data_IF_357032584235
#
_entry.id   IF_357032584235
#
_cell.length_a   1.000
_cell.length_b   1.000
_cell.length_c   1.000
_cell.angle_alpha   90.00
_cell.angle_beta   90.00
_cell.angle_gamma   90.00
#
_symmetry.space_group_name_H-M   'P 1'
#
loop_
_entity.id
_entity.type
_entity.pdbx_description
1 polymer ?
#
# COMPACT_ATOMS: atom_id res chain seq x y z
N UNK A 1 27.98 1.25 -16.93
CA UNK A 1 26.20 1.95 -17.98
C UNK A 1 25.49 1.83 -17.86
N UNK A 2 24.61 2.01 -17.19
CA UNK A 2 22.82 2.30 -17.34
C UNK A 2 22.37 4.07 -16.95
N UNK A 3 21.82 4.54 -17.88
CA UNK A 3 21.41 5.81 -17.63
C UNK A 3 20.46 6.37 -17.30
N UNK A 4 20.98 7.07 -16.35
CA UNK A 4 19.39 7.68 -15.59
C UNK A 4 19.09 8.91 -16.60
N UNK A 5 17.78 8.88 -17.21
CA UNK A 5 17.34 10.29 -17.64
C UNK A 5 16.72 10.93 -16.53
N UNK A 6 17.22 12.22 -16.09
CA UNK A 6 16.87 13.22 -15.08
C UNK A 6 16.29 14.48 -16.27
N UNK A 7 15.31 14.78 -15.76
CA UNK A 7 14.43 15.66 -16.86
C UNK A 7 14.46 16.77 -15.86
N UNK A 8 15.79 17.40 -15.87
CA UNK A 8 15.94 19.23 -15.19
C UNK A 8 15.21 19.93 -16.09
N UNK A 9 14.11 20.54 -15.85
CA UNK A 9 13.47 21.57 -16.60
C UNK A 9 13.64 22.84 -16.24
N UNK A 10 15.20 23.31 -16.59
CA UNK A 10 15.39 24.99 -16.13
C UNK A 10 14.72 25.45 -17.13
N UNK A 11 13.81 26.31 -16.50
CA UNK A 11 13.09 26.96 -16.75
C UNK A 11 14.13 28.61 -16.80
N UNK A 12 14.94 29.57 -17.48
CA UNK A 12 16.30 30.37 -17.43
C UNK A 12 15.06 31.53 -17.93
N UNK A 13 15.05 32.34 -17.02
CA UNK A 13 14.23 34.01 -17.68
C UNK A 13 15.06 34.83 -18.26
N UNK A 14 15.17 34.75 -19.01
CA UNK A 14 15.75 35.43 -19.81
C UNK A 14 15.37 36.92 -20.78
N UNK A 15 14.71 38.14 -19.97
CA UNK A 15 14.47 39.50 -20.12
C UNK A 15 15.75 40.17 -21.10
N UNK A 16 15.46 40.94 -21.97
CA UNK A 16 16.04 41.57 -22.99
C UNK A 16 15.87 41.83 -24.27
N UNK A 17 15.45 43.14 -24.56
CA UNK A 17 15.79 44.02 -25.59
C UNK A 17 14.80 43.78 -27.08
N UNK A 18 14.24 44.93 -27.46
CA UNK A 18 13.31 44.76 -28.71
C UNK A 18 14.31 44.93 -29.94
N UNK A 19 13.41 44.70 -30.70
CA UNK A 19 13.65 44.97 -32.47
C UNK A 19 12.85 44.27 -33.10
N UNK A 20 12.02 45.21 -33.89
CA UNK A 20 11.50 45.10 -35.47
C UNK A 20 10.26 44.38 -35.68
N UNK A 21 9.62 44.49 -35.75
CA UNK A 21 7.79 43.96 -36.49
C UNK A 21 8.57 43.05 -38.00
N UNK A 22 8.15 42.14 -37.90
CA UNK A 22 7.13 41.57 -39.25
C UNK A 22 5.94 40.78 -39.17
N UNK A 23 4.83 41.85 -39.72
CA UNK A 23 3.67 41.27 -39.54
C UNK A 23 3.54 40.53 -39.84
N UNK A 24 3.66 39.38 -39.89
CA UNK A 24 2.38 37.96 -40.31
C UNK A 24 0.85 38.23 -39.46
N UNK A 25 0.41 38.70 -40.46
CA UNK A 25 -1.33 38.71 -39.97
C UNK A 25 -1.65 37.54 -39.77
N UNK A 26 -1.49 37.30 -38.31
CA UNK A 26 -2.82 36.31 -37.37
C UNK A 26 -4.06 36.36 -38.05
N UNK A 27 -4.58 35.48 -39.22
CA UNK A 27 -5.81 34.72 -39.49
C UNK A 27 -6.66 35.38 -38.24
N UNK A 28 -7.99 35.65 -38.56
CA UNK A 28 -8.98 36.47 -37.00
C UNK A 28 -9.31 34.70 -37.11
N UNK A 29 -9.46 34.36 -35.61
CA UNK A 29 -10.47 33.37 -35.12
C UNK A 29 -11.54 32.93 -35.87
N UNK A 30 -11.41 31.77 -36.42
CA UNK A 30 -12.47 31.22 -37.23
C UNK A 30 -13.70 31.16 -35.99
N UNK A 31 -15.16 31.76 -36.48
CA UNK A 31 -15.59 31.94 -35.21
C UNK A 31 -16.36 30.58 -35.09
N UNK A 32 -16.56 29.54 -34.14
CA UNK A 32 -17.39 28.34 -33.51
C UNK A 32 -18.15 28.78 -33.63
N UNK A 33 -19.35 28.25 -34.60
CA UNK A 33 -20.72 28.19 -34.59
C UNK A 33 -21.17 26.67 -33.85
N UNK A 34 -21.68 26.95 -32.43
CA UNK A 34 -22.31 25.67 -31.76
C UNK A 34 -23.71 25.39 -32.71
N UNK A 35 -23.65 24.31 -32.93
CA UNK A 35 -25.13 24.03 -33.52
C UNK A 35 -26.05 23.54 -32.88
N UNK A 36 -26.29 23.26 -31.18
CA UNK A 36 -26.93 22.84 -30.46
C UNK A 36 -27.30 24.70 -29.24
N UNK A 37 -26.71 25.55 -29.53
CA UNK A 37 -27.01 26.59 -29.07
C UNK A 37 -27.50 27.36 -30.22
N UNK A 38 -28.77 27.16 -30.59
CA UNK A 38 -29.40 28.15 -31.58
C UNK A 38 -29.28 29.80 -31.49
N UNK A 39 -29.93 30.48 -32.41
CA UNK A 39 -30.16 32.19 -32.02
C UNK A 39 -31.45 31.69 -31.32
N UNK A 40 -31.64 33.12 -30.14
CA UNK A 40 -32.63 32.68 -29.04
C UNK A 40 -32.64 31.85 -27.72
N UNK A 41 -31.35 30.72 -27.86
CA UNK A 41 -31.24 29.94 -26.58
C UNK A 41 -30.97 30.96 -25.40
N UNK A 42 -31.13 30.75 -24.44
CA UNK A 42 -30.88 32.08 -23.14
C UNK A 42 -29.39 31.65 -22.52
N UNK A 43 -28.78 30.83 -23.23
CA UNK A 43 -27.56 30.76 -22.58
C UNK A 43 -26.69 31.05 -24.00
N UNK A 44 -26.94 31.61 -25.34
CA UNK A 44 -26.24 31.83 -26.60
C UNK A 44 -25.23 33.05 -26.24
N UNK A 45 -25.47 33.83 -25.68
CA UNK A 45 -24.17 34.99 -25.54
C UNK A 45 -23.06 35.04 -24.50
N UNK A 46 -24.15 33.92 -23.47
CA UNK A 46 -23.22 33.90 -22.46
C UNK A 46 -21.61 32.57 -23.04
N UNK A 47 -22.34 31.75 -23.90
CA UNK A 47 -21.87 30.85 -24.48
C UNK A 47 -20.75 31.43 -25.55
N UNK A 48 -21.44 32.26 -26.19
CA UNK A 48 -20.58 33.24 -27.20
C UNK A 48 -19.87 33.84 -26.93
N UNK A 49 -19.27 33.98 -25.58
CA UNK A 49 -18.40 35.56 -25.14
C UNK A 49 -17.36 34.26 -24.43
N UNK A 50 -17.79 33.11 -23.96
CA UNK A 50 -16.95 32.05 -23.40
C UNK A 50 -16.03 31.50 -24.50
N UNK A 51 -16.97 31.36 -25.32
CA UNK A 51 -16.09 30.71 -26.61
C UNK A 51 -14.61 32.25 -28.01
N UNK A 52 -15.88 33.23 -27.71
CA UNK A 52 -14.87 34.35 -28.20
C UNK A 52 -13.64 34.30 -27.18
N UNK A 53 -13.15 34.17 -25.48
CA UNK A 53 -12.00 34.27 -24.96
C UNK A 53 -11.25 33.22 -25.21
N UNK A 54 -11.90 32.27 -25.74
CA UNK A 54 -11.43 30.83 -26.23
C UNK A 54 -10.94 29.95 -25.06
N UNK A 55 -11.83 29.80 -24.12
CA UNK A 55 -11.77 29.34 -23.11
C UNK A 55 -12.87 27.89 -23.07
N UNK A 56 -13.38 27.85 -24.10
CA UNK A 56 -14.47 26.91 -24.63
C UNK A 56 -14.63 26.84 -26.36
N UNK A 57 -14.36 25.72 -26.64
CA UNK A 57 -14.40 25.86 -27.85
C UNK A 57 -15.49 24.83 -28.80
N UNK A 58 -16.44 23.99 -27.66
CA UNK A 58 -17.26 22.80 -27.68
C UNK A 58 -16.43 21.63 -28.24
N UNK A 59 -17.30 20.77 -29.03
CA UNK A 59 -16.82 19.76 -29.35
C UNK A 59 -16.62 19.29 -30.96
N UNK A 60 -15.51 18.60 -31.33
CA UNK A 60 -15.26 18.24 -32.72
C UNK A 60 -16.86 18.44 -33.42
N UNK A 61 -17.72 17.84 -33.14
CA UNK A 61 -18.76 17.76 -34.03
C UNK A 61 -19.68 19.17 -33.91
N UNK A 62 -19.00 20.21 -32.74
CA UNK A 62 -19.32 21.55 -33.53
C UNK A 62 -20.90 21.81 -32.59
N UNK A 63 -20.94 21.18 -31.45
CA UNK A 63 -21.27 20.66 -30.48
C UNK A 63 -20.71 21.72 -28.97
N UNK A 64 -22.01 22.62 -28.45
CA UNK A 64 -21.28 22.41 -27.12
C UNK A 64 -21.97 21.65 -25.82
N UNK A 65 -23.20 20.75 -25.94
CA UNK A 65 -23.83 20.05 -24.95
C UNK A 65 -24.19 20.35 -23.49
N UNK A 66 -24.57 21.43 -23.60
CA UNK A 66 -24.55 22.17 -22.00
C UNK A 66 -25.75 21.55 -21.05
N UNK A 67 -26.40 20.61 -21.15
CA UNK A 67 -27.16 19.60 -20.25
C UNK A 67 -26.59 19.00 -20.11
N UNK A 68 -25.25 18.34 -20.71
CA UNK A 68 -24.48 17.51 -19.57
C UNK A 68 -23.91 17.52 -18.70
N UNK A 69 -23.43 16.70 -18.07
CA UNK A 69 -22.57 16.99 -16.62
C UNK A 69 -20.73 17.21 -17.72
N UNK A 70 -20.64 18.15 -16.85
CA UNK A 70 -18.97 18.88 -17.25
C UNK A 70 -17.95 17.47 -16.65
N UNK A 71 -17.20 16.81 -17.44
CA UNK A 71 -16.67 15.81 -16.50
C UNK A 71 -15.09 16.67 -15.66
N UNK A 72 -14.36 16.37 -14.90
CA UNK A 72 -13.29 16.83 -14.21
C UNK A 72 -12.05 17.11 -15.27
N UNK A 73 -12.25 16.45 -15.80
CA UNK A 73 -11.01 16.79 -16.94
C UNK A 73 -11.65 17.76 -18.30
N UNK A 74 -12.55 18.16 -18.48
CA UNK A 74 -13.17 18.93 -19.38
C UNK A 74 -12.95 20.55 -18.29
N UNK A 75 -13.37 20.31 -17.06
CA UNK A 75 -13.09 21.57 -16.54
C UNK A 75 -11.52 21.74 -15.80
N UNK A 76 -10.77 20.75 -15.73
CA UNK A 76 -9.52 20.97 -15.54
C UNK A 76 -8.84 21.43 -17.10
N UNK A 77 -9.45 21.01 -18.14
CA UNK A 77 -8.74 22.28 -19.85
C UNK A 77 -9.74 23.33 -19.57
N UNK A 78 -10.76 23.77 -18.86
CA UNK A 78 -11.04 24.88 -19.42
C UNK A 78 -10.24 26.17 -18.07
N UNK A 79 -9.76 25.12 -16.87
CA UNK A 79 -9.24 26.27 -16.02
C UNK A 79 -7.36 26.23 -16.72
N UNK A 80 -7.20 25.31 -17.02
CA UNK A 80 -6.02 25.23 -17.63
C UNK A 80 -5.89 26.61 -18.55
N UNK A 81 -6.90 26.34 -19.64
CA UNK A 81 -6.74 27.68 -20.77
C UNK A 81 -7.03 28.84 -20.26
N UNK A 82 -7.70 28.88 -19.07
CA UNK A 82 -7.81 30.33 -18.07
C UNK A 82 -6.53 30.64 -17.79
N UNK A 83 -5.95 29.67 -17.26
CA UNK A 83 -4.65 29.87 -16.50
C UNK A 83 -3.39 30.05 -17.22
N UNK A 84 -3.03 29.63 -18.46
CA UNK A 84 -2.31 29.82 -19.30
C UNK A 84 -2.16 30.31 -20.46
N UNK A 85 -3.39 31.14 -21.12
CA UNK A 85 -3.54 32.39 -21.83
C UNK A 85 -3.50 33.19 -21.30
N UNK A 86 -3.40 34.54 -22.13
CA UNK A 86 -3.76 36.04 -22.71
C UNK A 86 -5.70 35.77 -22.83
N UNK A 87 -5.89 34.76 -23.10
CA UNK A 87 -7.67 34.82 -23.03
C UNK A 87 -8.73 35.41 -22.06
N UNK A 88 -8.19 35.46 -21.22
CA UNK A 88 -8.74 36.81 -20.23
C UNK A 88 -9.12 38.10 -20.40
N UNK A 89 -7.56 38.43 -21.19
CA UNK A 89 -7.01 39.65 -21.99
C UNK A 89 -8.23 40.11 -23.43
N UNK A 90 -8.56 38.98 -23.84
CA UNK A 90 -9.47 39.45 -24.79
C UNK A 90 -10.80 38.87 -24.40
N UNK A 91 -11.29 38.67 -23.31
CA UNK A 91 -12.53 38.72 -22.57
C UNK A 91 -13.12 39.78 -22.09
N UNK A 92 -12.44 40.49 -22.25
CA UNK A 92 -12.72 42.23 -21.74
C UNK A 92 -13.30 42.37 -20.02
N UNK A 93 -12.59 41.51 -19.47
CA UNK A 93 -12.55 41.67 -18.28
C UNK A 93 -12.24 43.09 -17.41
N UNK A 94 -12.42 43.41 -15.87
CA UNK A 94 -11.96 44.59 -15.71
C UNK A 94 -10.22 44.19 -15.25
N UNK A 95 -9.82 45.72 -15.40
CA UNK A 95 -8.68 45.04 -14.71
C UNK A 95 -8.21 44.54 -12.99
N UNK A 96 -9.36 44.93 -12.26
CA UNK A 96 -9.21 44.38 -11.30
C UNK A 96 -9.49 43.01 -10.96
N UNK A 97 -10.17 42.25 -11.71
CA UNK A 97 -10.59 40.96 -12.29
C UNK A 97 -9.43 40.01 -12.50
N UNK A 98 -8.40 40.83 -13.43
CA UNK A 98 -7.35 40.16 -14.10
C UNK A 98 -5.87 40.39 -12.31
N UNK A 99 -6.31 41.35 -12.06
CA UNK A 99 -5.56 41.19 -10.60
C UNK A 99 -5.61 40.21 -9.73
N UNK A 100 -7.12 39.88 -9.67
CA UNK A 100 -7.42 39.11 -8.94
C UNK A 100 -6.86 37.54 -8.89
N UNK A 101 -6.66 37.95 -9.93
CA UNK A 101 -6.85 35.85 -10.63
C UNK A 101 -5.66 36.01 -10.69
N UNK A 102 -4.66 37.37 -10.88
CA UNK A 102 -3.37 36.54 -10.95
C UNK A 102 -2.53 36.40 -9.51
N UNK A 103 -3.39 37.04 -8.95
CA UNK A 103 -3.17 37.09 -7.35
C UNK A 103 -3.63 35.48 -6.71
N UNK A 104 -4.53 35.11 -6.97
CA UNK A 104 -4.85 33.83 -6.96
C UNK A 104 -4.21 32.60 -7.39
N UNK A 105 -3.36 32.77 -8.94
CA UNK A 105 -2.24 32.33 -9.54
C UNK A 105 -1.14 32.11 -8.78
N UNK A 106 -0.60 33.26 -8.03
CA UNK A 106 0.42 33.51 -7.06
C UNK A 106 0.04 32.50 -5.85
N UNK A 107 -0.54 32.56 -5.11
CA UNK A 107 -0.87 31.82 -4.04
C UNK A 107 -1.35 30.33 -4.60
N UNK A 108 -1.58 29.94 -5.04
CA UNK A 108 -1.76 28.44 -5.84
C UNK A 108 -0.13 28.22 -6.57
N UNK A 109 0.00 29.30 -7.30
CA UNK A 109 1.91 28.78 -6.74
C UNK A 109 3.11 28.07 -5.74
N UNK A 110 2.64 29.37 -4.97
CA UNK A 110 3.29 29.08 -3.93
C UNK A 110 3.01 27.76 -2.96
N UNK A 111 1.99 27.38 -3.11
CA UNK A 111 1.26 26.33 -2.53
C UNK A 111 1.52 25.10 -3.47
N UNK A 112 2.19 25.02 -4.47
CA UNK A 112 2.35 23.82 -5.32
C UNK A 112 4.10 24.11 -5.34
N UNK A 113 4.76 24.78 -5.12
CA UNK A 113 6.38 25.24 -4.71
C UNK A 113 6.36 24.24 -3.48
N UNK A 114 5.45 24.35 -2.85
CA UNK A 114 5.78 23.97 -1.19
C UNK A 114 5.21 22.63 -1.18
N UNK A 115 4.61 22.40 -2.33
CA UNK A 115 4.01 20.70 -2.35
C UNK A 115 5.21 19.76 -2.96
N UNK A 116 5.76 20.31 -4.17
CA UNK A 116 7.02 20.09 -5.06
C UNK A 116 8.31 20.16 -3.37
N UNK A 117 8.39 21.03 -3.09
CA UNK A 117 9.09 20.95 -1.62
C UNK A 117 9.34 19.50 -0.81
N UNK A 118 8.05 19.59 -0.45
CA UNK A 118 7.71 18.19 0.61
C UNK A 118 7.85 17.12 0.03
N UNK A 119 7.78 16.78 -1.36
CA UNK A 119 7.80 15.67 -2.22
C UNK A 119 8.95 15.15 -2.07
N UNK A 120 9.81 16.53 -2.62
CA UNK A 120 11.71 16.54 -2.32
C UNK A 120 12.12 15.76 -1.11
N UNK A 121 11.19 16.62 -0.02
CA UNK A 121 12.19 15.83 1.21
C UNK A 121 11.81 14.39 1.40
N UNK A 122 10.58 14.23 0.90
CA UNK A 122 10.12 12.88 1.20
C UNK A 122 11.16 11.43 0.21
N UNK A 123 11.62 11.95 -0.56
CA UNK A 123 12.29 11.14 -1.24
C UNK A 123 13.46 10.67 -0.72
N UNK A 124 14.15 12.24 0.01
CA UNK A 124 15.00 12.24 0.60
C UNK A 124 15.39 11.66 1.94
N UNK A 125 14.14 11.77 2.86
CA UNK A 125 13.63 11.09 3.97
C UNK A 125 13.65 9.34 3.41
N UNK A 126 13.18 8.99 2.48
CA UNK A 126 13.12 7.31 1.86
C UNK A 126 15.09 6.89 1.61
N UNK A 127 15.78 7.82 1.00
CA UNK A 127 17.26 7.49 0.71
C UNK A 127 17.65 7.17 1.99
N UNK A 128 17.42 8.23 3.18
CA UNK A 128 18.30 7.70 4.76
C UNK A 128 17.52 6.44 5.14
N UNK A 129 16.39 6.36 5.00
CA UNK A 129 16.23 4.94 5.55
C UNK A 129 16.42 3.67 4.94
N UNK A 130 16.80 3.82 3.65
CA UNK A 130 17.38 2.89 3.10
C UNK A 130 18.85 2.79 3.51
N UNK A 131 19.52 3.85 3.35
CA UNK A 131 21.24 3.76 4.07
C UNK A 131 21.23 2.97 5.23
N UNK A 132 19.91 3.46 6.24
CA UNK A 132 19.96 2.88 7.67
C UNK A 132 19.48 1.67 7.66
N UNK A 133 18.54 0.61 6.74
CA UNK A 133 18.71 -0.53 6.24
C UNK A 133 19.65 -1.55 6.13
N UNK A 134 20.75 -1.06 5.22
CA UNK A 134 21.98 -1.24 4.66
C UNK A 134 23.04 -1.32 5.52
N UNK A 135 23.18 -0.84 6.43
CA UNK A 135 23.90 -0.39 7.53
C UNK A 135 23.34 -1.40 8.98
N UNK A 136 22.48 -1.43 9.07
CA UNK A 136 21.73 -2.25 9.98
C UNK A 136 22.41 -4.21 9.63
N UNK A 137 21.85 -3.86 8.12
CA UNK A 137 22.23 -5.36 7.46
C UNK A 137 23.56 -5.57 7.75
N UNK A 138 24.86 -4.89 7.84
CA UNK A 138 26.23 -4.66 7.23
C UNK A 138 26.53 -5.27 8.89
N UNK A 139 25.63 -4.99 10.04
CA UNK A 139 25.77 -5.03 11.23
C UNK A 139 25.49 -6.42 11.63
N UNK A 140 24.55 -6.43 11.23
CA UNK A 140 23.97 -8.24 11.73
C UNK A 140 24.97 -9.14 10.99
N UNK A 141 25.48 -9.13 9.67
CA UNK A 141 26.07 -9.79 9.08
C UNK A 141 27.88 -10.14 9.77
N UNK A 142 28.07 -9.01 10.77
CA UNK A 142 29.42 -8.25 11.31
C UNK A 142 28.98 -9.84 12.74
N UNK A 143 28.09 -9.32 13.52
CA UNK A 143 27.78 -10.27 14.15
C UNK A 143 27.58 -11.41 13.76
N UNK A 144 27.24 -12.32 12.94
CA UNK A 144 26.95 -13.50 12.61
C UNK A 144 28.10 -14.33 12.23
N UNK A 145 29.36 -13.00 12.00
CA UNK A 145 30.82 -14.20 11.89
C UNK A 145 31.31 -14.06 13.04
N UNK A 146 30.84 -13.38 14.15
CA UNK A 146 32.14 -13.20 15.27
C UNK A 146 31.46 -13.98 16.48
N UNK A 147 30.27 -14.68 16.52
CA UNK A 147 29.99 -15.19 17.45
C UNK A 147 29.64 -16.97 17.52
N UNK A 148 29.65 -17.49 16.05
CA UNK A 148 29.26 -18.45 15.70
C UNK A 148 30.51 -19.41 15.49
N UNK A 149 32.06 -18.55 15.14
CA UNK A 149 32.98 -19.92 15.04
C UNK A 149 33.76 -20.28 15.82
N UNK A 150 33.97 -19.40 17.15
CA UNK A 150 34.78 -19.41 18.26
C UNK A 150 34.27 -20.35 19.37
N UNK A 151 32.62 -20.28 19.68
CA UNK A 151 31.97 -21.11 20.73
C UNK A 151 31.60 -22.60 20.04
N UNK A 152 31.54 -22.62 18.80
CA UNK A 152 30.75 -23.99 17.89
C UNK A 152 32.42 -24.47 18.04
N UNK A 153 33.28 -24.06 17.67
CA UNK A 153 34.80 -24.94 17.55
C UNK A 153 35.31 -25.53 18.97
N UNK A 154 34.83 -24.14 19.72
CA UNK A 154 35.30 -24.90 21.24
C UNK A 154 34.37 -26.24 21.72
N UNK A 155 32.93 -25.93 21.57
CA UNK A 155 32.19 -27.01 21.70
C UNK A 155 32.42 -28.88 21.49
N UNK A 156 32.72 -28.68 20.00
CA UNK A 156 33.20 -29.52 18.60
C UNK A 156 34.45 -30.09 19.63
N UNK A 157 34.97 -29.44 19.49
CA UNK A 157 36.78 -30.36 20.36
C UNK A 157 36.35 -30.30 21.86
N UNK A 158 35.44 -30.02 22.16
CA UNK A 158 34.75 -31.02 23.77
C UNK A 158 34.37 -31.97 23.76
N UNK A 159 33.41 -32.13 22.59
CA UNK A 159 32.99 -33.19 21.99
C UNK A 159 33.44 -34.47 22.00
N UNK A 160 34.86 -34.10 20.88
CA UNK A 160 35.67 -35.61 20.63
C UNK A 160 36.52 -35.40 21.75
N UNK A 161 36.59 -34.35 22.77
CA UNK A 161 38.32 -35.16 23.50
C UNK A 161 36.32 -35.75 24.94
N UNK A 162 35.18 -35.52 24.89
CA UNK A 162 34.62 -36.39 26.07
C UNK A 162 34.37 -37.86 24.71
N UNK A 163 34.26 -38.18 24.02
CA UNK A 163 34.03 -39.43 22.86
C UNK A 163 35.04 -39.79 22.77
N UNK A 164 36.80 -39.68 23.04
CA UNK A 164 38.00 -40.10 23.45
C UNK A 164 37.77 -40.55 24.89
N UNK A 165 37.06 -39.95 25.43
CA UNK A 165 37.53 -40.23 27.12
C UNK A 165 36.62 -41.46 27.43
N UNK A 166 35.21 -41.93 26.76
CA UNK A 166 34.43 -42.61 26.73
C UNK A 166 35.04 -44.17 25.78
N UNK A 167 35.58 -43.82 25.24
CA UNK A 167 36.84 -44.85 24.16
C UNK A 167 37.69 -45.93 25.18
N UNK A 168 37.96 -44.85 26.06
CA UNK A 168 38.58 -45.43 26.90
C UNK A 168 38.18 -45.66 28.50
N UNK A 169 37.14 -45.72 28.34
CA UNK A 169 36.47 -46.29 29.53
C UNK A 169 36.70 -47.89 29.92
N UNK A 170 37.55 -48.62 30.73
CA UNK A 170 38.05 -49.64 30.73
C UNK A 170 36.70 -50.94 30.87
N UNK A 171 36.38 -51.58 29.81
CA UNK A 171 35.70 -52.71 30.08
C UNK A 171 35.63 -53.62 31.27
N UNK A 172 34.33 -53.44 32.25
CA UNK A 172 34.36 -54.06 33.79
C UNK A 172 35.03 -55.53 33.29
N UNK A 173 35.03 -56.11 34.53
CA UNK A 173 35.20 -57.72 34.42
C UNK A 173 34.30 -58.29 33.99
N UNK A 174 34.82 -59.10 32.84
CA UNK A 174 34.40 -59.98 32.23
C UNK A 174 33.75 -60.88 33.04
N UNK A 175 32.03 -61.00 33.20
CA UNK A 175 31.59 -62.27 33.69
C UNK A 175 31.80 -62.98 33.56
N UNK A 176 31.76 -64.59 34.68
CA UNK A 176 31.91 -65.84 34.12
C UNK A 176 31.20 -66.31 32.81
N UNK A 177 31.90 -66.64 31.62
CA UNK A 177 31.36 -67.65 30.40
C UNK A 177 30.34 -68.24 30.54
N UNK A 178 29.08 -67.93 30.29
CA UNK A 178 27.97 -68.81 30.17
C UNK A 178 28.30 -70.00 29.45
N UNK A 179 28.01 -71.58 29.94
CA UNK A 179 28.16 -72.76 29.01
C UNK A 179 27.54 -72.08 27.32
N UNK A 180 28.67 -73.13 26.90
CA UNK A 180 28.57 -72.69 25.19
C UNK A 180 27.04 -73.48 24.77
N UNK A 181 26.28 -72.86 23.89
CA UNK A 181 25.23 -72.93 23.31
C UNK A 181 25.22 -74.08 22.26
N UNK A 182 24.92 -75.49 22.06
CA UNK A 182 25.11 -76.16 20.49
C UNK A 182 25.39 -75.37 19.34
N UNK A 183 26.00 -75.52 18.76
CA UNK A 183 26.25 -75.26 17.02
C UNK A 183 24.67 -74.97 16.17
N UNK A 184 24.40 -74.63 16.26
CA UNK A 184 23.29 -73.97 14.90
C UNK A 184 23.65 -74.55 13.40
N UNK A 185 22.70 -75.11 12.90
CA UNK A 185 23.02 -75.48 11.65
C UNK A 185 23.14 -74.54 10.34
N UNK A 186 23.95 -74.26 9.38
CA UNK A 186 24.68 -73.19 8.55
C UNK A 186 23.01 -73.11 7.86
N UNK A 187 22.65 -72.25 7.46
CA UNK A 187 21.63 -71.79 6.85
C UNK A 187 22.13 -71.72 5.58
N UNK A 188 21.54 -71.66 4.01
CA UNK A 188 21.66 -71.78 3.21
C UNK A 188 21.97 -70.40 2.73
N UNK A 189 22.87 -69.88 1.77
CA UNK A 189 22.70 -68.23 1.43
C UNK A 189 21.96 -68.08 0.28
N UNK A 190 20.95 -66.94 0.77
CA UNK A 190 19.90 -66.09 -0.51
C UNK A 190 20.47 -65.84 -1.46
N UNK A 191 19.80 -65.84 -2.65
CA UNK A 191 20.49 -65.48 -3.87
C UNK A 191 20.89 -63.38 -3.66
N UNK A 192 21.66 -63.18 -5.03
CA UNK A 192 21.69 -61.75 -4.55
C UNK A 192 20.64 -61.09 -6.01
N UNK A 193 19.84 -59.85 -5.40
CA UNK A 193 19.21 -59.04 -6.00
C UNK A 193 18.92 -57.94 -6.96
N UNK A 194 18.99 -57.85 -7.77
CA UNK A 194 18.88 -57.39 -9.31
C UNK A 194 19.34 -55.94 -9.07
N UNK A 195 19.69 -54.69 -9.37
CA UNK A 195 20.28 -53.83 -9.88
C UNK A 195 18.74 -53.22 -9.92
N UNK A 196 19.10 -51.94 -9.65
CA UNK A 196 18.01 -50.82 -9.70
C UNK A 196 18.24 -49.64 -10.56
N UNK A 197 17.38 -49.49 -12.12
CA UNK A 197 17.78 -48.10 -12.79
C UNK A 197 17.28 -46.70 -12.35
N UNK A 198 17.69 -45.87 -12.13
CA UNK A 198 17.71 -44.46 -12.24
C UNK A 198 16.67 -43.64 -13.28
N UNK A 199 15.57 -43.15 -13.02
CA UNK A 199 14.91 -42.14 -14.14
C UNK A 199 14.88 -40.56 -13.31
N UNK A 200 15.61 -39.68 -14.43
CA UNK A 200 16.09 -38.66 -14.34
C UNK A 200 14.89 -38.08 -14.78
N UNK A 201 13.68 -37.10 -14.33
CA UNK A 201 12.88 -36.39 -15.02
C UNK A 201 13.27 -35.01 -15.73
N UNK A 202 13.29 -34.46 -16.46
CA UNK A 202 13.78 -33.11 -17.17
C UNK A 202 12.64 -32.24 -17.20
N UNK A 203 12.08 -31.22 -16.53
CA UNK A 203 11.25 -30.11 -16.86
C UNK A 203 11.81 -29.67 -18.01
N UNK A 204 10.61 -29.34 -19.11
CA UNK A 204 10.46 -28.52 -19.94
C UNK A 204 9.26 -27.24 -20.19
N UNK A 205 10.01 -25.91 -19.74
CA UNK A 205 9.11 -24.34 -19.59
C UNK A 205 9.24 -24.20 -20.92
N UNK A 206 8.17 -24.20 -21.99
CA UNK A 206 8.31 -23.12 -23.07
C UNK A 206 7.14 -21.73 -22.39
N UNK A 207 7.69 -20.84 -22.97
CA UNK A 207 7.06 -19.51 -22.92
C UNK A 207 6.90 -19.37 -23.90
N UNK A 208 5.09 -18.73 -23.46
CA UNK A 208 4.10 -18.27 -24.57
C UNK A 208 4.30 -17.01 -24.75
N UNK A 209 4.78 -16.51 -26.33
CA UNK A 209 4.45 -15.51 -26.88
C UNK A 209 3.45 -14.15 -26.92
N UNK A 210 3.18 -13.26 -26.52
CA UNK A 210 1.76 -12.48 -27.11
C UNK A 210 1.83 -12.57 -28.44
N UNK A 211 0.85 -12.51 -28.89
CA UNK A 211 0.71 -12.49 -30.63
C UNK A 211 -0.19 -10.95 -30.88
N UNK A 212 0.54 -10.36 -32.48
CA UNK A 212 0.46 -9.09 -32.64
C UNK A 212 -1.38 -9.41 -33.26
N UNK A 213 -2.29 -8.82 -32.27
CA UNK A 213 -3.32 -8.97 -33.28
C UNK A 213 -4.02 -7.18 -34.01
N UNK A 214 -4.42 -7.52 -35.02
CA UNK A 214 -4.76 -6.28 -35.81
C UNK A 214 -6.49 -6.68 -35.89
N UNK A 215 -6.61 -4.62 -34.85
CA UNK A 215 -7.85 -4.62 -34.71
C UNK A 215 -8.93 -4.58 -36.23
N UNK A 216 -9.90 -5.21 -36.41
CA UNK A 216 -10.93 -4.95 -37.09
C UNK A 216 -12.37 -3.99 -36.26
N UNK A 217 -12.95 -3.23 -37.35
CA UNK A 217 -13.69 -2.12 -36.41
C UNK A 217 -15.04 -3.57 -36.81
N UNK A 218 -15.74 -3.62 -35.71
CA UNK A 218 -17.25 -4.84 -35.58
C UNK A 218 -17.51 -5.64 -34.99
N UNK A 219 -16.37 -5.66 -33.73
CA UNK A 219 -16.52 -6.60 -32.67
C UNK A 219 -16.94 -5.72 -31.66
N UNK A 220 -18.16 -6.06 -30.98
CA UNK A 220 -19.11 -5.54 -29.91
C UNK A 220 -17.50 -5.21 -29.14
N UNK A 221 -17.09 -4.43 -28.71
CA UNK A 221 -16.49 -3.94 -27.67
C UNK A 221 -16.11 -5.17 -26.29
N UNK A 222 -15.55 -6.18 -26.25
CA UNK A 222 -15.47 -6.72 -24.71
C UNK A 222 -15.98 -5.25 -23.57
N UNK A 223 -17.30 -5.08 -23.34
CA UNK A 223 -17.27 -4.24 -22.17
C UNK A 223 -16.02 -3.73 -21.78
N UNK A 224 -15.42 -2.51 -21.97
CA UNK A 224 -14.35 -2.09 -21.68
C UNK A 224 -14.26 -1.91 -19.93
N UNK A 225 -13.65 -2.92 -19.79
CA UNK A 225 -13.02 -3.00 -18.22
C UNK A 225 -12.37 -1.36 -18.21
N UNK A 226 -13.09 -0.27 -17.75
CA UNK A 226 -12.73 0.55 -16.58
C UNK A 226 -11.28 0.26 -15.97
N UNK A 227 -10.36 0.71 -15.86
CA UNK A 227 -9.00 0.05 -15.22
C UNK A 227 -9.54 0.41 -13.80
N UNK A 228 -9.95 -0.84 -13.59
CA UNK A 228 -10.79 -0.59 -11.84
C UNK A 228 -9.43 -0.31 -11.18
N UNK A 229 -9.19 0.99 -10.55
CA UNK A 229 -8.17 1.21 -9.80
C UNK A 229 -8.31 0.76 -8.40
N UNK A 230 -7.00 -0.48 -8.14
CA UNK A 230 -7.02 -1.45 -7.11
C UNK A 230 -6.38 -1.36 -6.39
N UNK A 231 -5.06 -0.74 -6.38
CA UNK A 231 -4.31 0.84 -5.44
C UNK A 231 -5.21 1.42 -4.69
N UNK A 232 -4.98 1.45 -2.96
CA UNK A 232 -6.16 2.05 -2.44
C UNK A 232 -4.83 2.76 -1.05
N UNK A 233 -5.50 3.99 -0.60
CA UNK A 233 -4.83 4.29 0.41
C UNK A 233 -6.15 4.65 1.31
N UNK A 234 -6.48 4.21 2.45
CA UNK A 234 -7.51 4.37 3.74
C UNK A 234 -6.99 5.38 4.85
N UNK A 235 -8.74 5.57 5.60
CA UNK A 235 -7.68 6.45 6.82
C UNK A 235 -9.08 5.79 7.48
N UNK A 236 -8.83 5.14 8.92
CA UNK A 236 -9.99 4.65 9.56
C UNK A 236 -9.62 5.11 11.28
N UNK A 237 -11.18 5.27 11.80
CA UNK A 237 -11.23 5.10 13.22
C UNK A 237 -11.58 3.82 13.70
N UNK A 238 -11.46 3.08 14.98
CA UNK A 238 -11.59 2.04 15.39
C UNK A 238 -11.90 1.95 16.56
N UNK A 239 -12.47 0.97 17.13
CA UNK A 239 -12.80 0.86 18.36
C UNK A 239 -13.19 -0.64 18.84
N UNK A 240 -12.64 -1.12 20.10
CA UNK A 240 -12.14 -2.12 20.72
C UNK A 240 -13.05 -2.29 22.15
N UNK A 241 -13.71 -3.49 22.13
CA UNK A 241 -14.01 -3.73 23.85
C UNK A 241 -12.64 -4.04 24.66
N UNK A 242 -13.17 -3.30 25.63
CA UNK A 242 -12.00 -3.08 26.86
C UNK A 242 -12.44 -3.50 28.59
N UNK A 243 -12.01 -3.74 28.90
CA UNK A 243 -11.94 -4.64 30.23
C UNK A 243 -12.50 -3.98 31.64
N UNK A 244 -12.97 -4.43 32.17
CA UNK A 244 -13.10 -3.54 33.82
C UNK A 244 -11.58 -3.08 34.16
N UNK A 245 -10.80 -2.23 34.61
CA UNK A 245 -9.87 -1.57 35.12
C UNK A 245 -9.46 -1.16 33.65
N UNK A 246 -9.22 -1.14 32.57
CA UNK A 246 -8.80 -0.45 31.89
C UNK A 246 -8.29 0.42 31.48
N UNK A 247 -7.01 1.18 31.06
CA UNK A 247 -6.57 2.26 31.07
C UNK A 247 -6.65 3.32 30.09
N UNK A 248 -8.43 2.96 29.11
CA UNK A 248 -9.05 3.38 28.22
C UNK A 248 -10.10 4.48 28.92
N UNK A 249 -9.98 5.88 29.14
CA UNK A 249 -10.54 6.71 29.86
C UNK A 249 -11.38 7.43 28.67
N UNK A 250 -12.56 8.23 29.38
CA UNK A 250 -13.49 9.09 28.99
C UNK A 250 -12.92 10.08 28.31
N UNK A 251 -12.74 10.65 27.12
CA UNK A 251 -12.53 12.12 26.19
C UNK A 251 -12.88 13.55 27.14
N UNK A 252 -14.60 12.99 28.03
CA UNK A 252 -15.14 14.46 28.54
C UNK A 252 -14.34 14.83 29.89
N UNK A 253 -12.92 14.73 30.01
CA UNK A 253 -12.05 15.39 30.91
C UNK A 253 -12.39 15.04 32.27
N UNK A 254 -13.05 14.41 32.38
CA UNK A 254 -13.47 13.16 33.94
C UNK A 254 -12.69 12.05 33.73
N UNK A 255 -11.69 11.76 33.35
CA UNK A 255 -10.76 10.67 33.34
C UNK A 255 -11.49 9.49 33.26
N UNK A 256 -12.14 8.95 33.41
CA UNK A 256 -13.11 7.70 34.10
C UNK A 256 -12.96 6.85 33.15
N UNK A 257 -12.59 5.74 33.35
CA UNK A 257 -12.41 4.58 33.22
C UNK A 257 -13.95 4.06 32.13
N UNK A 258 -12.98 3.83 30.71
CA UNK A 258 -14.55 3.31 29.60
C UNK A 258 -14.27 2.09 28.98
N UNK A 259 -15.31 1.05 28.70
CA UNK A 259 -14.84 -0.02 28.40
C UNK A 259 -14.99 -0.37 27.07
N UNK A 260 -14.34 0.85 26.64
CA UNK A 260 -13.72 0.64 24.65
C UNK A 260 -12.59 1.78 25.10
N UNK A 261 -11.93 1.28 23.95
CA UNK A 261 -11.03 2.02 23.63
C UNK A 261 -11.36 2.63 22.06
N UNK A 262 -10.37 3.60 21.35
CA UNK A 262 -10.66 4.09 20.32
C UNK A 262 -9.24 4.08 19.92
N UNK A 263 -9.42 3.54 18.62
CA UNK A 263 -7.93 3.87 18.08
C UNK A 263 -7.85 4.46 16.72
N UNK A 264 -6.72 4.84 15.61
CA UNK A 264 -7.01 5.42 14.72
C UNK A 264 -5.27 4.92 13.68
N UNK A 265 -6.24 5.04 12.67
CA UNK A 265 -4.99 4.36 11.57
C UNK A 265 -5.19 4.90 10.10
N UNK A 266 -3.79 4.03 8.97
CA UNK A 266 -4.53 4.01 8.00
C UNK A 266 -4.18 2.52 7.31
N UNK A 267 -4.46 2.47 6.16
CA UNK A 267 -4.66 1.21 5.19
C UNK A 267 -4.13 1.61 3.95
N UNK A 268 -3.20 0.72 3.59
CA UNK A 268 -2.56 0.89 2.08
C UNK A 268 -2.96 -0.77 1.64
N UNK A 269 -3.42 -0.92 0.14
CA UNK A 269 -3.37 -2.10 0.01
C UNK A 269 -3.78 -2.00 -1.38
N UNK A 270 -4.02 -2.93 -2.49
CA UNK A 270 -4.65 -3.60 -3.58
C UNK A 270 -5.70 -4.51 -3.58
N UNK A 271 -7.05 -4.36 -3.84
CA UNK A 271 -7.96 -4.85 -3.76
C UNK A 271 -7.38 -6.61 -4.95
N UNK A 272 -6.62 -6.14 -6.06
CA UNK A 272 -7.15 -7.45 -6.68
C UNK A 272 -5.66 -7.50 -7.28
N UNK A 273 -4.69 -8.60 -6.73
CA UNK A 273 -3.58 -8.92 -6.49
C UNK A 273 -3.23 -10.35 -7.75
N UNK A 274 -3.88 -11.23 -7.47
CA UNK A 274 -4.49 -12.43 -8.13
C UNK A 274 -5.88 -12.95 -8.12
N UNK A 275 -6.48 -12.53 -8.98
CA UNK A 275 -7.99 -12.65 -9.21
C UNK A 275 -8.87 -11.57 -8.04
N UNK A 276 -9.35 -12.12 -7.26
CA UNK A 276 -10.61 -11.79 -5.96
C UNK A 276 -9.80 -11.28 -4.56
N UNK A 277 -8.18 -11.74 -4.90
CA UNK A 277 -7.41 -12.03 -4.12
C UNK A 277 -6.63 -10.26 -3.63
N UNK A 278 -6.95 -9.97 -2.79
CA UNK A 278 -5.95 -8.29 -2.45
C UNK A 278 -5.29 -8.55 -1.60
N UNK A 279 -3.93 -7.92 -0.82
CA UNK A 279 -3.27 -7.46 0.08
C UNK A 279 -3.34 -6.50 0.52
N UNK A 280 -3.07 -6.17 2.13
CA UNK A 280 -2.88 -4.62 2.23
C UNK A 280 -2.16 -4.79 3.57
N UNK A 281 -1.47 -3.70 3.97
CA UNK A 281 -0.55 -2.97 5.45
C UNK A 281 -1.39 -2.26 5.79
N UNK A 282 -2.59 -2.37 7.24
CA UNK A 282 -2.03 -1.27 7.99
C UNK A 282 -1.36 -1.49 9.17
N UNK A 283 -1.74 0.11 9.68
CA UNK A 283 -1.26 0.62 10.80
C UNK A 283 -1.82 1.42 11.72
N UNK A 284 -2.24 0.95 13.11
CA UNK A 284 -3.30 1.85 14.09
C UNK A 284 -1.94 2.00 15.43
N UNK A 285 -2.60 3.06 16.06
CA UNK A 285 -2.26 4.05 16.88
C UNK A 285 -3.18 3.79 17.56
N UNK A 286 -3.10 3.56 19.01
CA UNK A 286 -4.62 3.51 20.20
C UNK A 286 -3.65 4.15 21.60
N UNK A 287 -3.98 5.19 22.00
CA UNK A 287 -3.65 6.18 22.67
C UNK A 287 -3.77 5.55 24.56
N UNK A 288 -4.59 4.86 24.50
CA UNK A 288 -5.20 4.22 26.05
C UNK A 288 -4.42 3.47 26.84
N UNK A 289 -3.31 2.84 25.58
CA UNK A 289 -2.26 1.76 25.76
C UNK A 289 -0.82 2.05 25.31
N UNK A 290 -0.95 3.56 24.62
CA UNK A 290 0.66 4.06 23.97
C UNK A 290 0.61 3.07 22.47
N UNK A 291 -0.15 2.37 22.69
CA UNK A 291 0.18 1.08 21.41
C UNK A 291 -0.06 1.24 19.56
N UNK A 292 1.32 0.27 19.06
CA UNK A 292 1.51 0.89 17.70
C UNK A 292 0.84 -0.71 17.45
N UNK A 293 0.35 -0.70 16.39
CA UNK A 293 0.42 -1.96 15.68
C UNK A 293 0.30 -1.96 14.45
N UNK A 294 1.18 -2.96 13.56
CA UNK A 294 1.31 -2.95 12.14
C UNK A 294 0.93 -4.58 11.91
N UNK A 295 0.40 -4.84 10.54
CA UNK A 295 -0.21 -5.66 9.72
C UNK A 295 -0.41 -5.85 8.64
N UNK A 296 -0.26 -6.93 8.31
CA UNK A 296 -0.33 -7.21 6.79
C UNK A 296 -1.12 -8.29 6.31
N UNK A 297 -2.39 -8.00 5.57
CA UNK A 297 -3.27 -9.63 5.29
C UNK A 297 -3.67 -9.45 4.29
N UNK A 298 -4.05 -10.67 3.72
CA UNK A 298 -4.86 -11.01 2.13
C UNK A 298 -6.15 -11.31 2.36
N UNK A 299 -6.62 -10.15 1.55
CA UNK A 299 -8.17 -10.20 1.43
C UNK A 299 -8.79 -11.16 0.15
N UNK A 300 -9.72 -11.27 0.64
CA UNK A 300 -11.08 -11.96 -0.54
C UNK A 300 -12.15 -11.38 -0.59
N UNK A 301 -12.35 -10.35 -1.62
CA UNK A 301 -13.45 -9.79 -2.41
C UNK A 301 -14.25 -10.68 -2.76
N UNK A 302 -15.60 -10.14 -2.56
CA UNK A 302 -16.63 -11.32 -2.42
C UNK A 302 -17.67 -10.13 -3.59
N UNK A 303 -17.43 -10.39 -4.86
CA UNK A 303 -18.31 -9.41 -5.87
C UNK A 303 -19.82 -9.88 -5.52
N UNK A 304 -20.58 -8.74 -5.62
CA UNK A 304 -22.09 -8.89 -5.51
C UNK A 304 -22.34 -8.51 -6.65
N UNK A 305 -22.15 -7.92 -7.24
CA UNK A 305 -22.49 -6.99 -8.83
C UNK A 305 -23.28 -5.88 -8.37
N UNK A 306 -23.12 -5.36 -7.13
CA UNK A 306 -23.75 -4.22 -6.77
C UNK A 306 -22.43 -3.23 -6.16
N UNK A 307 -22.80 -2.25 -5.90
CA UNK A 307 -21.90 -1.20 -4.82
C UNK A 307 -21.54 -1.10 -3.43
N UNK A 308 -21.85 -2.81 -3.19
CA UNK A 308 -21.67 -3.32 -1.63
C UNK A 308 -20.33 -4.29 -1.97
N UNK A 309 -19.44 -4.37 -1.86
CA UNK A 309 -18.19 -5.44 -1.89
C UNK A 309 -17.36 -5.93 -0.56
N UNK A 310 -18.51 -7.08 -0.03
CA UNK A 310 -18.09 -7.54 1.18
C UNK A 310 -16.18 -8.06 0.62
N UNK A 311 -16.17 -8.75 2.04
CA UNK A 311 -14.40 -9.56 1.80
C UNK A 311 -14.25 -9.62 2.98
N UNK A 312 -13.50 -10.66 2.89
CA UNK A 312 -13.11 -11.89 4.26
C UNK A 312 -11.06 -11.77 4.35
N UNK A 313 -10.65 -11.34 5.40
CA UNK A 313 -8.88 -11.77 5.46
C UNK A 313 -8.31 -12.33 6.63
N UNK A 314 -7.17 -12.43 6.62
CA UNK A 314 -6.44 -13.03 7.59
C UNK A 314 -4.94 -12.67 7.09
N UNK A 315 -4.30 -12.37 8.26
CA UNK A 315 -3.23 -11.98 8.17
C UNK A 315 -2.04 -11.85 9.34
N UNK A 316 -0.91 -11.60 9.55
CA UNK A 316 -0.05 -11.77 10.68
C UNK A 316 0.35 -9.90 10.92
N UNK A 317 0.55 -9.70 12.14
CA UNK A 317 0.84 -8.58 12.43
C UNK A 317 1.51 -8.83 13.97
N UNK A 318 2.32 -7.30 14.37
CA UNK A 318 2.82 -6.96 15.45
C UNK A 318 2.50 -5.33 15.91
N UNK A 319 1.92 -5.52 17.31
CA UNK A 319 1.70 -4.34 18.46
C UNK A 319 2.97 -4.18 19.25
N UNK A 320 3.60 -3.35 19.36
CA UNK A 320 4.18 -2.62 20.31
C UNK A 320 3.81 -1.42 21.32
N UNK A 321 3.66 -2.03 22.72
CA UNK A 321 2.69 -1.26 23.79
C UNK A 321 3.49 -1.11 25.03
N UNK A 322 3.18 0.17 26.12
CA UNK A 322 3.92 -0.03 27.02
C UNK A 322 3.11 -0.85 28.14
N UNK A 323 4.14 -1.28 29.28
CA UNK A 323 3.70 -2.19 30.55
C UNK A 323 3.22 -1.57 31.19
N UNK A 324 1.81 -2.78 31.59
CA UNK A 324 0.90 -1.87 32.92
C UNK A 324 1.25 -1.21 34.07
N UNK A 325 2.23 -2.39 34.22
CA UNK A 325 2.92 -2.23 35.88
C UNK A 325 4.86 -1.18 35.57
N UNK A 326 5.09 -0.92 34.30
CA UNK A 326 5.81 0.02 34.23
C UNK A 326 5.88 0.36 32.77
N UNK A 327 4.97 1.42 33.21
CA UNK A 327 5.38 2.57 32.02
C UNK A 327 6.24 3.26 31.50
N UNK A 328 7.57 2.51 31.84
CA UNK A 328 9.00 2.76 31.21
C UNK A 328 9.29 1.87 30.32
N UNK A 329 9.00 0.91 30.30
CA UNK A 329 9.04 -0.50 29.83
C UNK A 329 8.36 -1.14 28.54
N UNK A 330 8.42 -0.93 26.88
CA UNK A 330 7.94 -1.31 25.95
C UNK A 330 7.75 -2.92 26.13
N UNK A 331 6.24 -3.63 25.72
CA UNK A 331 6.26 -4.91 24.98
C UNK A 331 5.44 -5.10 23.66
N UNK A 332 6.23 -6.27 23.16
CA UNK A 332 6.18 -6.21 21.60
C UNK A 332 5.65 -7.66 21.73
N UNK A 333 4.01 -8.10 21.11
CA UNK A 333 3.66 -8.78 20.68
C UNK A 333 3.08 -9.43 19.30
N UNK A 334 3.91 -10.48 18.89
CA UNK A 334 2.90 -10.95 17.50
C UNK A 334 2.04 -11.51 17.67
N UNK A 335 0.64 -11.13 16.85
CA UNK A 335 -0.75 -11.47 16.77
C UNK A 335 -0.71 -12.25 14.91
N UNK A 336 -2.21 -13.12 14.83
CA UNK A 336 -2.25 -13.50 13.65
C UNK A 336 -3.66 -12.51 13.48
N UNK A 337 -4.80 -12.12 12.58
CA UNK A 337 -5.76 -11.65 12.51
C UNK A 337 -6.57 -12.25 11.69
N UNK A 338 -7.85 -12.44 11.86
CA UNK A 338 -9.23 -12.31 11.05
C UNK A 338 -9.52 -11.20 10.82
N UNK A 339 -10.38 -10.65 9.43
CA UNK A 339 -11.00 -9.08 9.31
C UNK A 339 -12.25 -9.65 8.46
N UNK A 340 -13.46 -9.10 8.36
CA UNK A 340 -14.51 -9.18 8.05
C UNK A 340 -15.03 -7.85 7.17
N UNK A 341 -15.00 -7.23 6.37
CA UNK A 341 -15.21 -6.01 6.04
C UNK A 341 -16.82 -5.86 4.86
N UNK A 342 -16.76 -4.74 4.71
CA UNK A 342 -17.55 -4.23 3.38
C UNK A 342 -17.14 -2.74 3.03
N UNK A 343 -16.87 -3.20 1.30
CA UNK A 343 -16.52 -1.58 0.85
C UNK A 343 -17.65 -1.38 -0.08
N UNK A 344 -18.22 0.06 0.69
CA UNK A 344 -18.89 0.46 -0.01
C UNK A 344 -18.94 1.71 -0.78
N UNK A 345 -19.08 1.68 -2.64
CA UNK A 345 -18.52 2.36 -3.15
C UNK A 345 -19.49 3.79 -3.18
N UNK A 346 -18.73 4.77 -3.10
CA UNK A 346 -19.61 6.10 -2.95
C UNK A 346 -19.12 6.62 -4.43
N UNK A 347 -18.36 6.58 -5.37
CA UNK A 347 -17.53 6.90 -6.42
C UNK A 347 -16.46 6.35 -6.86
N UNK A 348 -16.30 6.26 -8.25
CA UNK A 348 -15.14 5.03 -9.12
C UNK A 348 -13.66 5.72 -7.87
N UNK A 349 -13.35 6.71 -7.35
CA UNK A 349 -11.75 6.86 -6.49
C UNK A 349 -12.18 6.76 -4.94
N UNK A 350 -13.15 6.39 -4.28
CA UNK A 350 -14.18 6.30 -3.30
C UNK A 350 -14.89 5.40 -2.49
N UNK A 351 -14.56 4.90 -1.52
CA UNK A 351 -15.30 3.98 -0.76
C UNK A 351 -15.37 4.35 0.68
N UNK A 352 -16.49 4.13 1.24
CA UNK A 352 -16.58 3.78 2.91
C UNK A 352 -16.70 2.53 3.26
N UNK A 353 -16.09 2.34 4.44
CA UNK A 353 -15.75 0.88 4.39
C UNK A 353 -16.38 0.72 5.74
N UNK A 354 -16.18 -0.45 6.70
CA UNK A 354 -16.93 -0.99 8.03
C UNK A 354 -16.00 -2.48 7.79
N UNK A 355 -15.28 -2.42 9.04
CA UNK A 355 -14.76 -3.41 9.00
C UNK A 355 -14.91 -4.32 10.69
N UNK A 356 -15.11 -5.66 11.02
CA UNK A 356 -14.94 -6.19 12.43
C UNK A 356 -13.92 -7.41 11.93
N UNK A 357 -13.38 -7.59 13.35
CA UNK A 357 -11.99 -8.23 13.17
C UNK A 357 -11.47 -9.20 14.62
N UNK A 358 -10.82 -9.61 14.79
CA UNK A 358 -10.20 -10.57 16.04
C UNK A 358 -8.81 -10.70 15.81
N UNK A 359 -8.17 -10.53 16.86
CA UNK A 359 -6.70 -10.25 17.05
C UNK A 359 -6.34 -11.35 18.10
N UNK A 360 -5.66 -12.48 17.29
CA UNK A 360 -5.32 -13.46 18.68
C UNK A 360 -3.99 -12.97 18.72
N UNK A 361 -3.35 -13.02 19.55
CA UNK A 361 -1.71 -12.75 20.08
C UNK A 361 -0.92 -14.35 20.53
N UNK A 362 0.17 -14.26 19.76
CA UNK A 362 0.81 -15.58 19.84
C UNK A 362 2.08 -15.17 20.95
N UNK A 363 2.37 -14.06 21.32
CA UNK A 363 3.35 -13.64 22.51
C UNK A 363 2.33 -12.92 23.58
N UNK A 364 3.18 -12.94 25.01
CA UNK A 364 2.38 -12.22 26.23
C UNK A 364 1.12 -12.44 26.09
N UNK A 365 0.30 -13.00 25.35
CA UNK A 365 -1.38 -12.70 25.33
C UNK A 365 -1.94 -11.93 25.31
N UNK A 366 -1.21 -10.78 24.66
CA UNK A 366 -1.71 -9.72 24.21
C UNK A 366 -1.69 -8.71 24.96
N UNK A 367 -0.86 -8.81 26.78
CA UNK A 367 -0.79 -7.84 28.05
C UNK A 367 -0.68 -6.29 27.58
N UNK A 368 -0.04 -6.16 26.73
CA UNK A 368 0.37 -4.73 26.27
C UNK A 368 -1.16 -4.07 25.51
N UNK A 369 -1.81 -4.51 25.09
CA UNK A 369 -2.79 -4.21 24.13
C UNK A 369 -3.78 -3.54 24.77
N UNK A 370 -4.18 -4.42 26.45
CA UNK A 370 -5.18 -4.19 27.37
C UNK A 370 -6.37 -5.21 27.25
N UNK A 371 -6.13 -5.74 27.07
CA UNK A 371 -6.53 -7.83 27.84
C UNK A 371 -6.44 -7.53 28.95
N UNK A 372 -7.51 -8.07 29.92
CA UNK A 372 -7.53 -8.48 31.10
C UNK A 372 -6.69 -9.23 31.76
N UNK A 373 -6.02 -8.86 32.54
CA UNK A 373 -5.31 -10.48 32.87
C UNK A 373 -6.11 -11.35 33.07
N UNK A 374 -7.04 -11.28 33.42
CA UNK A 374 -8.42 -12.93 33.11
C UNK A 374 -8.46 -13.49 32.01
N UNK A 375 -8.10 -12.62 30.60
CA UNK A 375 -8.85 -13.13 29.18
C UNK A 375 -7.36 -14.06 29.28
N UNK A 376 -6.90 -15.54 29.57
CA UNK A 376 -5.92 -15.72 29.26
C UNK A 376 -5.91 -16.34 27.77
N UNK A 377 -6.93 -15.78 26.88
CA UNK A 377 -6.89 -16.79 25.21
C UNK A 377 -6.38 -15.67 24.91
N UNK A 378 -5.94 -14.74 25.21
CA UNK A 378 -5.05 -14.03 24.10
C UNK A 378 -6.29 -12.73 23.19
N UNK A 379 -6.91 -13.49 23.05
CA UNK A 379 -8.36 -12.67 21.71
C UNK A 379 -8.94 -11.39 22.35
N UNK A 380 -8.38 -10.81 20.92
CA UNK A 380 -9.31 -9.30 20.88
C UNK A 380 -10.60 -9.34 19.88
N UNK A 381 -11.49 -8.74 20.07
CA UNK A 381 -12.30 -8.29 19.03
C UNK A 381 -12.36 -6.54 18.62
N UNK A 382 -11.98 -6.33 17.73
CA UNK A 382 -12.58 -4.84 17.32
C UNK A 382 -13.35 -4.92 16.03
N UNK A 383 -13.92 -3.43 16.45
CA UNK A 383 -14.62 -2.69 15.04
C UNK A 383 -14.29 -1.54 14.36
N UNK A 384 -13.72 -1.56 13.08
CA UNK A 384 -13.06 0.03 12.25
C UNK A 384 -14.37 0.53 11.35
N UNK A 385 -14.36 1.91 10.98
CA UNK A 385 -14.82 2.19 9.86
C UNK A 385 -13.94 3.64 9.49
N UNK A 386 -13.95 3.74 7.83
CA UNK A 386 -13.23 4.62 7.73
C UNK A 386 -13.64 5.21 6.05
N UNK A 387 -12.41 5.45 5.25
CA UNK A 387 -13.18 5.94 3.95
C UNK A 387 -11.54 5.05 2.68
N UNK A 388 -11.26 4.76 1.94
CA UNK A 388 -10.65 4.36 1.15
C UNK A 388 -10.78 5.33 -0.27
N UNK A 389 -9.22 5.60 -1.05
CA UNK A 389 -8.86 6.26 -1.86
C UNK A 389 -8.24 5.37 -2.58
N UNK A 390 -8.82 5.06 -4.27
CA UNK A 390 -8.08 4.38 -5.23
C UNK A 390 -7.63 5.21 -6.10
N UNK A 391 -6.86 4.59 -6.92
CA UNK A 391 -5.55 5.39 -7.69
C UNK A 391 -5.57 4.42 -9.38
#
# INVERSE_FOLDING_TARGET
MRKSLIIASTLALSLGAASAQTATTTAAPAQVTLSDVPAGHWAKDAVDRIVQCGLIQGYPDGTYRGNQNLTRYEAALIFYRALQTGALSNCGLSQEDMTAVANGMQEVSTELAAIASRVTDLEKLTADQQARIDALEAKIEGMGAGAASTDTAAMTARIDALEAAIRNIPAGPQGPAGPAGPAGPVGPQGPAGPAGTSASGTVTTTPSTPATGTVVIGDTAPATSMAQRDLYVGINGGVKGAATGSECRSVDGKNTAVGYCFSGGAVIGKSNVIGPVGVRVAGDYQPGYNAISGDVSATYDISTGSNLTPYVGAGLGLTSSQKRNDTTKNESDVYVNAVLGADYRITDSISAYVEGGGKYYLSNKGYGTGLATADKSGFNLGAKAGVKFFF
#
